data_IF_551501128875
#
_entry.id   IF_551501128875
#
_cell.length_a   1.000
_cell.length_b   1.000
_cell.length_c   1.000
_cell.angle_alpha   90.00
_cell.angle_beta   90.00
_cell.angle_gamma   90.00
#
_symmetry.space_group_name_H-M   'P 1'
#
loop_
_entity.id
_entity.type
_entity.pdbx_description
1 polymer ?
#
# COMPACT_ATOMS: atom_id res chain seq x y z
N UNK A 1 -19.00 -22.02 -11.68
CA UNK A 1 -18.06 -20.96 -11.77
C UNK A 1 -18.80 -19.87 -11.27
N UNK A 2 -18.34 -18.30 -11.35
CA UNK A 2 -19.29 -17.21 -10.82
C UNK A 2 -20.26 -16.46 -11.29
N UNK A 3 -20.60 -17.34 -12.07
CA UNK A 3 -21.97 -16.96 -13.17
C UNK A 3 -21.66 -15.61 -13.81
N UNK A 4 -20.50 -15.08 -14.45
CA UNK A 4 -20.21 -13.85 -14.76
C UNK A 4 -20.24 -13.90 -16.08
N UNK A 5 -21.02 -13.45 -16.64
CA UNK A 5 -20.82 -12.71 -18.23
C UNK A 5 -19.67 -11.94 -18.62
N UNK A 6 -19.25 -12.07 -19.93
CA UNK A 6 -17.94 -11.14 -20.34
C UNK A 6 -18.02 -9.56 -20.17
N UNK A 7 -19.09 -9.53 -19.99
CA UNK A 7 -19.16 -7.28 -19.63
C UNK A 7 -19.13 -7.46 -18.28
N UNK A 8 -19.67 -8.09 -17.49
CA UNK A 8 -19.53 -8.27 -15.92
C UNK A 8 -18.54 -7.67 -15.11
N UNK A 9 -18.70 -7.29 -13.86
CA UNK A 9 -17.82 -6.42 -13.08
C UNK A 9 -17.05 -7.59 -12.13
N UNK A 10 -16.16 -8.00 -12.18
CA UNK A 10 -15.33 -8.96 -11.07
C UNK A 10 -15.29 -8.06 -9.92
N UNK A 11 -15.35 -7.10 -9.76
CA UNK A 11 -15.49 -6.16 -8.93
C UNK A 11 -15.80 -6.26 -7.10
N UNK A 12 -17.21 -7.18 -7.10
CA UNK A 12 -17.76 -7.69 -6.29
C UNK A 12 -17.58 -8.85 -5.54
N UNK A 13 -17.14 -9.74 -6.66
CA UNK A 13 -16.56 -11.08 -7.03
C UNK A 13 -15.40 -11.46 -6.01
N UNK A 14 -14.53 -10.41 -6.40
CA UNK A 14 -12.99 -10.36 -6.00
C UNK A 14 -13.33 -9.90 -4.28
N UNK A 15 -13.94 -8.97 -3.91
CA UNK A 15 -14.34 -8.96 -2.84
C UNK A 15 -15.20 -10.24 -2.04
N UNK A 16 -16.00 -10.87 -2.62
CA UNK A 16 -16.68 -11.64 -1.78
C UNK A 16 -16.06 -13.08 -1.65
N UNK A 17 -14.90 -13.29 -2.84
CA UNK A 17 -14.48 -14.46 -2.60
C UNK A 17 -12.87 -14.14 -2.24
N UNK A 18 -12.95 -12.72 -1.49
CA UNK A 18 -11.26 -12.56 -0.70
C UNK A 18 -10.04 -12.80 -1.58
N UNK A 19 -10.19 -12.20 -2.91
CA UNK A 19 -9.55 -12.42 -3.85
C UNK A 19 -8.69 -10.95 -4.19
N UNK A 20 -7.04 -11.05 -4.12
CA UNK A 20 -6.67 -9.17 -4.38
C UNK A 20 -6.69 -9.23 -5.87
N UNK A 21 -6.94 -8.42 -6.70
CA UNK A 21 -6.39 -7.97 -8.04
C UNK A 21 -4.86 -7.57 -7.91
N UNK A 22 -4.46 -8.54 -9.60
CA UNK A 22 -2.73 -7.77 -9.76
C UNK A 22 -2.17 -6.43 -9.21
N UNK A 23 -3.21 -5.22 -9.32
CA UNK A 23 -2.78 -4.19 -8.73
C UNK A 23 -2.98 -4.04 -7.02
N UNK A 24 -3.78 -4.92 -6.26
CA UNK A 24 -3.62 -4.86 -4.96
C UNK A 24 -2.85 -5.54 -4.39
N UNK A 25 -2.65 -6.41 -5.25
CA UNK A 25 -1.11 -7.72 -4.79
C UNK A 25 0.08 -6.68 -4.85
N UNK A 26 0.13 -5.92 -6.01
CA UNK A 26 1.62 -4.83 -6.28
C UNK A 26 1.83 -4.07 -5.15
N UNK A 27 0.89 -3.24 -5.04
CA UNK A 27 0.24 -2.78 -3.42
C UNK A 27 1.08 -3.22 -2.36
N UNK A 28 -0.04 -4.21 -1.98
CA UNK A 28 1.24 -4.90 -0.67
C UNK A 28 2.22 -5.30 -0.57
N UNK A 29 2.59 -6.02 -1.82
CA UNK A 29 4.13 -6.14 -1.96
C UNK A 29 4.84 -5.26 -2.08
N UNK A 30 5.20 -3.88 -2.73
CA UNK A 30 5.89 -3.15 -2.40
C UNK A 30 5.98 -2.16 -1.07
N UNK A 31 4.84 -2.32 -0.10
CA UNK A 31 4.56 -1.50 1.18
C UNK A 31 5.57 -2.98 2.00
N UNK A 32 5.16 -4.24 1.25
CA UNK A 32 6.10 -5.09 2.64
C UNK A 32 7.38 -5.16 2.45
N UNK A 33 7.99 -4.88 1.16
CA UNK A 33 9.55 -4.23 0.57
C UNK A 33 10.13 -3.21 1.48
N UNK A 34 9.24 -1.99 1.23
CA UNK A 34 9.52 -0.44 2.16
C UNK A 34 9.45 -1.11 3.50
N UNK A 35 8.26 -1.66 4.21
CA UNK A 35 8.51 -1.84 5.63
C UNK A 35 9.79 -2.86 5.81
N UNK A 36 10.07 -3.80 5.07
CA UNK A 36 11.33 -4.52 5.44
C UNK A 36 12.31 -3.89 5.17
N UNK A 37 13.03 -2.89 4.36
CA UNK A 37 13.45 -2.55 4.14
C UNK A 37 14.56 -1.01 4.75
N UNK A 38 13.52 -0.80 6.10
CA UNK A 38 13.58 0.37 7.01
C UNK A 38 14.10 1.69 6.19
N UNK A 39 13.39 2.14 5.39
CA UNK A 39 13.54 3.45 4.63
C UNK A 39 13.44 4.34 5.54
N UNK A 40 14.19 5.82 5.94
CA UNK A 40 14.24 6.72 6.62
C UNK A 40 12.35 7.39 6.81
N UNK A 41 12.11 7.12 8.04
CA UNK A 41 10.63 8.22 8.47
C UNK A 41 11.20 9.56 8.72
N UNK A 42 10.16 9.88 8.64
CA UNK A 42 9.97 11.62 9.33
C UNK A 42 10.87 11.34 10.42
N UNK A 43 10.30 10.69 11.32
CA UNK A 43 10.89 10.76 12.82
C UNK A 43 12.39 10.76 12.94
N UNK A 44 13.25 10.24 12.04
CA UNK A 44 14.21 10.00 11.77
C UNK A 44 15.19 11.19 11.41
N UNK A 45 14.64 12.09 10.77
CA UNK A 45 14.73 13.33 9.86
C UNK A 45 14.73 14.50 10.90
N UNK A 46 13.57 14.38 11.62
CA UNK A 46 13.23 15.52 12.16
C UNK A 46 12.70 15.51 14.12
N UNK A 47 13.49 16.03 15.21
CA UNK A 47 13.44 15.29 16.54
C UNK A 47 11.80 15.60 17.25
N UNK A 48 10.90 17.03 16.34
CA UNK A 48 9.56 16.94 16.84
C UNK A 48 8.42 16.54 16.55
N UNK A 49 7.47 15.92 17.35
CA UNK A 49 6.59 15.06 17.09
C UNK A 49 5.40 15.74 15.78
N UNK A 50 5.52 15.50 14.72
CA UNK A 50 4.69 15.79 13.48
C UNK A 50 3.44 14.77 13.31
N UNK A 51 2.51 15.34 12.88
CA UNK A 51 1.40 14.52 12.71
C UNK A 51 1.63 12.81 11.64
N UNK A 52 2.38 13.04 11.11
CA UNK A 52 3.15 12.48 10.23
C UNK A 52 4.38 11.78 10.38
N UNK A 53 4.47 11.62 11.45
CA UNK A 53 6.42 11.45 11.97
C UNK A 53 6.45 9.64 11.53
N UNK A 54 5.09 9.10 11.56
CA UNK A 54 5.41 7.42 10.83
C UNK A 54 5.49 7.20 9.67
N UNK A 55 5.16 8.22 8.99
CA UNK A 55 5.49 8.17 7.49
C UNK A 55 6.67 8.16 7.00
N UNK A 56 6.80 7.17 5.78
CA UNK A 56 8.40 7.33 5.11
C UNK A 56 8.76 8.43 4.38
N UNK A 57 9.89 8.85 4.76
CA UNK A 57 10.38 10.28 4.08
C UNK A 57 10.43 9.94 2.16
N UNK A 58 10.19 11.12 2.02
CA UNK A 58 10.00 10.65 0.32
C UNK A 58 10.73 11.96 -0.37
N UNK A 59 11.90 11.14 -0.82
CA UNK A 59 13.27 12.32 -1.01
C UNK A 59 12.51 12.89 -2.47
N UNK A 60 13.13 14.03 -2.65
CA UNK A 60 12.74 15.24 -3.64
C UNK A 60 13.34 14.26 -4.78
N UNK A 61 12.83 14.24 -5.97
CA UNK A 61 13.57 13.67 -7.17
C UNK A 61 12.86 14.10 -8.34
N UNK A 62 13.88 14.80 -9.39
CA UNK A 62 13.23 14.68 -10.65
C UNK A 62 12.63 14.20 -12.24
N UNK A 63 13.05 13.09 -11.71
CA UNK A 63 13.17 11.37 -12.94
C UNK A 63 11.51 10.95 -12.16
N UNK A 64 11.32 10.85 -13.45
CA UNK A 64 9.73 9.74 -13.31
C UNK A 64 10.18 8.77 -13.03
N UNK A 65 11.58 7.94 -13.70
CA UNK A 65 11.70 6.45 -13.05
C UNK A 65 11.94 6.85 -11.26
N UNK A 66 12.45 7.42 -11.05
CA UNK A 66 12.34 7.17 -9.54
C UNK A 66 11.42 7.14 -9.05
N UNK A 67 10.34 7.63 -9.41
CA UNK A 67 8.89 7.50 -8.72
C UNK A 67 8.65 6.10 -9.14
N UNK A 68 9.07 5.50 -9.99
CA UNK A 68 8.52 3.84 -10.08
C UNK A 68 9.46 2.80 -9.92
N UNK A 69 10.62 3.66 -8.54
CA UNK A 69 11.11 2.05 -7.64
C UNK A 69 10.27 1.70 -6.54
N UNK A 70 10.53 0.12 -6.45
CA UNK A 70 9.43 -0.09 -5.72
C UNK A 70 9.60 0.30 -4.46
N UNK A 71 10.91 0.97 -3.73
CA UNK A 71 10.92 1.68 -2.27
C UNK A 71 10.30 2.73 -2.37
N UNK A 72 10.31 3.61 -3.51
CA UNK A 72 9.65 4.86 -3.68
C UNK A 72 8.08 5.16 -3.66
N UNK A 73 7.22 3.71 -4.45
CA UNK A 73 5.72 3.47 -4.46
C UNK A 73 5.72 2.71 -3.26
N UNK A 74 6.50 2.09 -2.91
CA UNK A 74 5.94 1.92 -0.99
C UNK A 74 6.03 2.50 -0.25
N UNK A 75 6.50 3.10 -0.18
CA UNK A 75 6.83 4.58 0.79
C UNK A 75 5.54 5.34 0.36
N UNK A 76 5.47 5.83 -0.76
CA UNK A 76 3.92 6.76 -1.19
C UNK A 76 3.10 5.95 -0.80
N UNK A 77 2.71 4.74 -0.90
CA UNK A 77 1.70 3.84 -0.42
C UNK A 77 1.55 3.46 0.94
N UNK A 78 2.08 3.77 1.93
CA UNK A 78 2.40 3.00 3.08
C UNK A 78 1.65 4.83 3.67
N UNK A 79 2.23 5.81 3.32
CA UNK A 79 1.99 6.92 3.71
C UNK A 79 0.63 7.33 3.46
N UNK A 80 -0.45 6.57 2.36
CA UNK A 80 -1.66 6.68 1.88
C UNK A 80 -2.53 5.81 3.30
N UNK A 81 -1.84 5.53 3.64
CA UNK A 81 -2.74 3.96 4.53
C UNK A 81 -3.64 4.99 5.58
N UNK A 82 -4.92 4.43 6.16
CA UNK A 82 -5.30 4.64 7.70
C UNK A 82 -4.49 4.78 8.49
N UNK A 83 -4.38 6.04 9.11
CA UNK A 83 -3.35 5.42 10.33
C UNK A 83 -3.77 3.85 11.45
N UNK A 84 -4.58 3.42 11.67
CA UNK A 84 -5.30 2.37 12.56
C UNK A 84 -4.74 1.15 12.14
N UNK A 85 -4.03 1.24 10.62
CA UNK A 85 -3.03 0.24 9.80
C UNK A 85 -1.81 0.32 9.77
N UNK A 86 -1.48 1.54 9.91
CA UNK A 86 0.21 2.07 10.02
C UNK A 86 0.52 1.83 11.60
N UNK A 87 -0.18 1.81 12.62
CA UNK A 87 -0.18 1.65 13.51
C UNK A 87 -0.25 0.35 14.29
N UNK A 88 -0.42 -0.94 13.58
CA UNK A 88 -0.45 -2.43 13.53
C UNK A 88 0.61 -2.81 13.94
N UNK A 89 1.27 -4.06 14.71
CA UNK A 89 2.65 -4.63 15.23
C UNK A 89 2.80 -5.24 13.66
N UNK A 90 3.72 -5.86 13.64
CA UNK A 90 4.53 -6.20 12.46
C UNK A 90 3.90 -7.45 11.78
N UNK A 91 3.78 -8.56 12.95
CA UNK A 91 3.35 -9.58 12.62
C UNK A 91 1.20 -9.86 12.36
N UNK A 92 1.01 -8.51 12.79
CA UNK A 92 -0.86 -8.54 12.04
C UNK A 92 -0.97 -7.22 10.98
N UNK A 93 0.05 -6.76 11.11
CA UNK A 93 0.29 -5.68 9.96
C UNK A 93 -0.20 -6.36 8.46
N UNK A 94 1.08 -7.49 7.85
CA UNK A 94 0.20 -8.28 6.78
C UNK A 94 -0.81 -8.74 6.51
N UNK A 95 -1.52 -9.41 7.98
CA UNK A 95 -3.14 -9.45 7.80
C UNK A 95 -3.99 -8.73 7.51
N UNK A 96 -4.20 -7.53 7.97
CA UNK A 96 -4.84 -6.06 8.36
C UNK A 96 -4.71 -5.54 6.84
N UNK A 97 -3.52 -5.54 6.50
CA UNK A 97 -3.54 -4.37 5.22
C UNK A 97 -3.97 -5.43 3.74
N UNK A 98 -3.29 -7.39 4.29
CA UNK A 98 -4.26 -8.37 3.34
C UNK A 98 -6.17 -8.01 3.06
N UNK A 99 -6.61 -7.84 4.27
CA UNK A 99 -8.18 -7.55 4.75
C UNK A 99 -8.68 -6.35 4.07
N UNK A 100 -7.56 -4.99 3.96
CA UNK A 100 -8.08 -3.68 3.91
C UNK A 100 -8.34 -3.97 2.44
N UNK A 101 -7.02 -4.30 1.83
CA UNK A 101 -7.06 -4.44 -0.01
C UNK A 101 -8.13 -5.12 -0.21
N UNK A 102 -8.37 -6.45 0.42
CA UNK A 102 -9.52 -7.40 -0.04
C UNK A 102 -10.95 -6.70 -0.60
N UNK A 103 -10.89 -5.64 0.91
CA UNK A 103 -12.22 -4.97 1.05
C UNK A 103 -12.15 -3.91 0.00
N UNK A 104 -11.05 -3.47 -1.18
CA UNK A 104 -11.05 -2.22 -1.73
C UNK A 104 -10.28 -3.09 -3.20
N UNK A 105 -10.70 -3.76 -4.18
CA UNK A 105 -10.35 -4.37 -5.21
C UNK A 105 -9.83 -2.96 -5.92
N UNK A 106 -8.24 -2.82 -6.14
CA UNK A 106 -8.04 -1.63 -6.83
C UNK A 106 -7.62 -2.20 -8.51
N UNK A 107 -7.92 -1.56 -9.87
CA UNK A 107 -7.40 -1.34 -10.99
C UNK A 107 -6.78 -0.76 -11.54
N UNK A 108 -5.79 0.20 -10.98
CA UNK A 108 -4.91 1.07 -11.21
C UNK A 108 -4.32 1.73 -10.21
N UNK A 109 -3.34 2.38 -10.01
CA UNK A 109 -2.51 3.32 -9.64
C UNK A 109 -2.36 4.50 -9.49
N UNK A 110 -2.50 5.07 -8.37
CA UNK A 110 -2.47 6.54 -8.55
C UNK A 110 -1.08 6.72 -9.40
N UNK A 111 -1.38 7.89 -10.55
CA UNK A 111 0.14 8.29 -11.43
C UNK A 111 0.90 9.39 -10.72
#
# INVERSE_FOLDING_TARGET
FAGLNYRDSCREHFKNFKILTVVSLYIREVIFHTVKTSQPRHSDLHQHNTRHASDFALPPHHLSLYKRKPSYKGAAYFNHLPEHLKNQPPHRFKKQLTLWLQERPFYTEEK
#
